data_IF_481796146093
#
_entry.id   IF_481796146093
#
_cell.length_a   1.000
_cell.length_b   1.000
_cell.length_c   1.000
_cell.angle_alpha   90.00
_cell.angle_beta   90.00
_cell.angle_gamma   90.00
#
_symmetry.space_group_name_H-M   'P 1'
#
loop_
_entity.id
_entity.type
_entity.pdbx_description
1 polymer ?
#
# COMPACT_ATOMS: atom_id res chain seq x y z
N UNK A 1 12.74 -47.42 8.01
CA UNK A 1 11.38 -46.31 8.14
C UNK A 1 11.40 -44.56 7.50
N UNK A 2 10.70 -44.80 6.19
CA UNK A 2 10.91 -43.75 5.11
C UNK A 2 9.61 -43.11 5.94
N UNK A 3 9.33 -41.93 6.50
CA UNK A 3 8.16 -41.20 6.63
C UNK A 3 8.36 -40.15 5.43
N UNK A 4 6.66 -40.01 4.92
CA UNK A 4 6.80 -38.64 3.93
C UNK A 4 6.95 -37.46 4.57
N UNK A 5 8.13 -36.69 4.19
CA UNK A 5 7.76 -35.16 4.89
C UNK A 5 6.35 -34.34 5.01
N UNK A 6 6.23 -34.05 6.10
CA UNK A 6 5.27 -33.47 6.58
C UNK A 6 5.35 -32.04 5.90
N UNK A 7 4.15 -32.05 5.34
CA UNK A 7 4.09 -30.34 4.67
C UNK A 7 3.18 -29.92 6.14
N UNK A 8 3.62 -28.88 6.47
CA UNK A 8 2.62 -28.13 7.63
C UNK A 8 1.85 -26.48 6.15
N UNK A 9 0.76 -26.14 6.67
CA UNK A 9 0.43 -24.91 6.00
C UNK A 9 0.62 -23.48 7.55
N UNK A 10 1.12 -22.98 6.62
CA UNK A 10 1.53 -21.81 8.10
C UNK A 10 0.76 -20.83 7.98
N UNK A 11 0.21 -20.77 7.01
CA UNK A 11 -1.07 -19.67 7.09
C UNK A 11 -1.13 -19.05 5.49
N UNK A 12 -1.97 -18.05 5.39
CA UNK A 12 -1.84 -17.08 3.92
C UNK A 12 -0.32 -16.55 3.90
N UNK A 13 0.49 -16.45 3.04
CA UNK A 13 1.50 -15.30 3.16
C UNK A 13 1.10 -13.97 3.24
N UNK A 14 1.42 -13.17 2.67
CA UNK A 14 2.21 -11.91 3.15
C UNK A 14 0.85 -11.35 2.12
N UNK A 15 -0.18 -10.52 2.46
CA UNK A 15 -1.08 -10.18 1.71
C UNK A 15 -0.49 -8.50 1.07
N UNK A 16 -0.42 -8.81 -0.43
CA UNK A 16 0.62 -7.50 -1.21
C UNK A 16 -0.82 -7.19 -1.93
N UNK A 17 -0.87 -5.66 -1.73
CA UNK A 17 -1.72 -5.02 -3.16
C UNK A 17 -0.96 -4.16 -3.66
N UNK A 18 -1.20 -3.82 -4.80
CA UNK A 18 -0.12 -3.04 -5.74
C UNK A 18 -0.89 -2.16 -6.40
N UNK A 19 -0.61 -0.86 -6.31
CA UNK A 19 -1.86 0.32 -6.87
C UNK A 19 -0.91 0.87 -7.94
N UNK A 20 -0.99 1.09 -9.00
CA UNK A 20 -0.63 1.72 -10.10
C UNK A 20 -1.73 2.75 -10.60
N UNK A 21 -1.43 3.96 -11.04
CA UNK A 21 -1.90 4.97 -11.23
C UNK A 21 -1.21 6.53 -12.21
N UNK A 22 -1.51 7.02 -12.87
CA UNK A 22 -1.52 8.02 -13.58
C UNK A 22 -2.02 9.87 -12.71
N UNK A 23 -1.00 10.21 -12.37
CA UNK A 23 -1.33 11.34 -12.37
C UNK A 23 -0.80 12.35 -13.36
N UNK A 24 -2.12 13.33 -13.55
CA UNK A 24 -1.66 14.50 -15.06
C UNK A 24 -2.35 16.08 -14.39
N UNK A 25 -1.00 16.59 -13.71
CA UNK A 25 -1.40 18.00 -12.71
C UNK A 25 -2.57 18.39 -13.59
N UNK A 26 -2.24 18.72 -15.16
CA UNK A 26 -3.20 19.30 -15.79
C UNK A 26 -4.77 19.10 -15.91
N UNK A 27 -4.61 17.70 -15.43
CA UNK A 27 -6.07 17.04 -15.45
C UNK A 27 -6.72 17.13 -13.81
N UNK A 28 -5.56 17.04 -13.23
CA UNK A 28 -5.98 16.46 -11.66
C UNK A 28 -5.53 17.24 -10.23
N UNK A 29 -5.05 18.68 -10.85
CA UNK A 29 -4.78 19.49 -10.14
C UNK A 29 -2.87 19.16 -9.54
N UNK A 30 -3.16 19.53 -8.47
CA UNK A 30 -1.31 19.22 -7.61
C UNK A 30 -1.06 17.99 -6.99
N UNK A 31 0.44 18.05 -7.27
CA UNK A 31 0.56 16.58 -7.05
C UNK A 31 0.99 16.91 -5.82
N UNK A 32 0.64 16.97 -4.78
CA UNK A 32 0.59 17.42 -3.11
C UNK A 32 0.17 15.71 -2.74
N UNK A 33 -0.61 15.07 -3.33
CA UNK A 33 -0.83 13.89 -3.03
C UNK A 33 0.24 12.58 -2.87
N UNK A 34 1.39 12.99 -4.16
CA UNK A 34 2.62 11.96 -3.95
C UNK A 34 3.82 11.93 -2.27
N UNK A 35 4.08 13.62 -2.32
CA UNK A 35 4.72 13.57 -1.17
C UNK A 35 4.12 13.65 0.19
N UNK A 36 2.83 13.46 0.34
CA UNK A 36 2.25 12.89 1.63
C UNK A 36 2.00 11.33 1.42
N UNK A 37 1.83 11.11 0.55
CA UNK A 37 1.96 9.55 0.60
C UNK A 37 3.49 8.62 0.97
N UNK A 38 4.42 9.46 0.37
CA UNK A 38 5.88 9.77 0.68
C UNK A 38 6.37 9.80 2.15
N UNK A 39 5.49 10.96 2.92
CA UNK A 39 5.61 10.85 4.25
C UNK A 39 4.86 9.98 5.04
N UNK A 40 3.88 9.37 4.78
CA UNK A 40 3.30 8.15 5.40
C UNK A 40 3.71 7.06 5.10
N UNK A 41 4.63 6.98 4.10
CA UNK A 41 5.64 5.81 3.60
C UNK A 41 6.82 5.41 5.18
N UNK A 42 7.26 6.57 5.40
CA UNK A 42 8.50 6.90 6.05
C UNK A 42 8.28 6.81 7.23
N UNK A 43 6.75 7.40 7.59
CA UNK A 43 6.79 6.72 9.65
C UNK A 43 6.62 5.34 9.67
N UNK A 44 6.49 4.39 8.55
CA UNK A 44 5.94 2.66 8.79
C UNK A 44 5.43 2.48 9.55
N UNK A 45 4.28 3.56 9.41
CA UNK A 45 2.85 2.90 10.65
C UNK A 45 1.89 2.79 9.53
N UNK A 46 0.91 1.97 10.43
CA UNK A 46 -0.50 0.65 9.85
C UNK A 46 -1.35 2.14 9.66
N UNK A 47 -2.12 2.10 8.34
CA UNK A 47 -2.99 3.41 7.90
C UNK A 47 -4.51 2.40 7.12
N UNK A 48 -5.32 2.55 7.49
CA UNK A 48 -6.69 2.59 6.57
C UNK A 48 -6.88 2.15 5.30
N UNK A 49 -7.01 1.36 4.39
CA UNK A 49 -7.04 1.57 2.78
C UNK A 49 -8.78 1.31 2.90
N UNK A 50 -8.95 2.44 2.38
CA UNK A 50 -10.89 2.60 2.81
C UNK A 50 -10.62 2.89 0.80
N UNK A 51 -11.18 2.25 0.10
CA UNK A 51 -12.05 3.01 -1.11
C UNK A 51 -13.03 3.89 -1.25
N UNK A 52 -13.17 4.80 -2.50
CA UNK A 52 -14.05 5.55 -2.34
C UNK A 52 -15.39 5.09 -2.76
N UNK A 53 -15.77 3.54 -2.80
CA UNK A 53 -16.79 2.99 -2.65
C UNK A 53 -17.15 2.72 -1.00
N UNK A 54 -16.96 2.83 -0.17
CA UNK A 54 -17.02 2.70 0.91
C UNK A 54 -16.04 1.38 1.40
N UNK A 55 -16.03 0.76 0.52
CA UNK A 55 -15.08 -0.81 1.21
C UNK A 55 -13.81 -0.72 1.72
N UNK A 56 -13.71 -1.31 3.11
CA UNK A 56 -12.53 -0.87 3.63
C UNK A 56 -11.69 -2.11 3.65
N UNK A 57 -10.51 -2.42 3.32
CA UNK A 57 -9.77 -3.05 3.08
C UNK A 57 -9.03 -4.10 4.42
N UNK A 58 -8.35 -2.51 4.97
CA UNK A 58 -7.95 -3.05 6.64
C UNK A 58 -6.89 -2.24 6.75
N UNK A 59 -5.92 -2.49 7.78
CA UNK A 59 -4.36 -1.79 8.06
C UNK A 59 -3.22 -2.39 7.31
N UNK A 60 -2.92 -1.41 6.17
CA UNK A 60 -1.74 -1.34 5.16
C UNK A 60 -0.53 -0.89 5.71
N UNK A 61 0.77 -1.15 5.42
CA UNK A 61 1.89 -0.57 5.48
C UNK A 61 2.13 0.06 4.29
N UNK A 62 2.64 0.97 3.87
CA UNK A 62 3.32 1.58 2.37
C UNK A 62 4.46 1.15 2.35
N UNK A 63 4.81 -0.03 1.79
CA UNK A 63 5.97 -0.65 1.77
C UNK A 63 7.38 -0.33 0.79
N UNK A 64 6.39 0.31 -0.39
CA UNK A 64 7.40 1.02 -1.37
C UNK A 64 6.73 1.74 -2.55
N UNK A 65 6.92 3.15 -2.51
CA UNK A 65 6.48 3.86 -3.74
C UNK A 65 7.29 4.28 -4.93
N UNK A 66 7.28 4.41 -6.38
CA UNK A 66 8.28 4.80 -6.88
C UNK A 66 7.24 5.67 -8.20
N UNK A 67 7.47 6.75 -8.29
CA UNK A 67 7.27 7.28 -9.58
C UNK A 67 8.47 8.11 -10.66
N UNK A 68 7.87 7.99 -11.93
CA UNK A 68 8.10 8.41 -13.01
C UNK A 68 7.79 9.57 -13.23
N UNK A 69 8.46 10.19 -13.48
CA UNK A 69 7.85 11.86 -14.11
C UNK A 69 8.15 12.30 -15.61
N UNK A 70 7.37 12.66 -16.34
CA UNK A 70 7.49 13.15 -18.07
C UNK A 70 7.15 13.93 -18.00
N UNK A 71 7.24 14.80 -19.73
CA UNK A 71 6.64 15.55 -20.06
C UNK A 71 6.85 17.10 -18.94
N UNK A 72 8.19 17.20 -18.96
CA UNK A 72 8.27 18.68 -18.22
C UNK A 72 8.14 19.70 -18.64
N UNK A 73 6.87 20.65 -17.55
CA UNK A 73 7.25 22.09 -18.60
C UNK A 73 8.42 22.89 -18.15
N UNK A 74 8.34 24.04 -18.97
CA UNK A 74 9.61 24.85 -18.85
C UNK A 74 10.68 25.39 -17.13
N UNK A 75 9.97 25.19 -16.34
CA UNK A 75 9.77 25.65 -15.02
C UNK A 75 9.97 23.68 -14.54
N UNK A 76 10.20 22.64 -15.22
CA UNK A 76 10.60 21.53 -14.75
C UNK A 76 9.95 20.66 -13.76
N UNK A 77 8.38 21.37 -13.74
CA UNK A 77 7.25 20.67 -13.19
C UNK A 77 7.26 19.35 -13.97
N UNK A 78 6.09 18.28 -13.52
CA UNK A 78 6.48 17.04 -14.64
C UNK A 78 4.33 17.22 -14.68
N UNK A 79 4.38 17.28 -16.36
CA UNK A 79 2.56 17.28 -17.00
C UNK A 79 2.27 15.64 -16.70
N UNK A 80 3.21 14.58 -16.36
CA UNK A 80 2.83 13.01 -16.34
C UNK A 80 3.51 12.66 -14.95
N UNK A 81 2.99 12.36 -14.49
CA UNK A 81 3.66 11.26 -13.33
C UNK A 81 2.58 9.89 -13.11
N UNK A 82 3.71 8.76 -13.59
CA UNK A 82 3.68 7.33 -13.36
C UNK A 82 3.59 6.96 -11.87
N UNK A 83 2.73 6.35 -11.32
CA UNK A 83 3.54 5.64 -9.99
C UNK A 83 2.90 4.53 -9.50
N UNK A 84 3.59 4.21 -9.09
CA UNK A 84 3.55 2.05 -8.32
C UNK A 84 4.05 2.40 -7.00
N UNK A 85 2.73 1.97 -5.93
CA UNK A 85 3.18 1.85 -5.09
C UNK A 85 2.50 0.04 -4.46
N UNK A 86 3.72 -0.26 -3.61
CA UNK A 86 3.48 -1.65 -3.06
C UNK A 86 2.65 -1.48 -1.26
N UNK A 87 1.51 -1.74 -1.02
CA UNK A 87 1.14 -1.97 0.09
C UNK A 87 1.07 -3.40 0.79
N UNK A 88 1.61 -3.63 2.10
CA UNK A 88 2.13 -4.97 3.11
C UNK A 88 0.54 -5.02 3.75
N UNK A 89 0.08 -6.02 3.94
CA UNK A 89 -1.43 -6.14 5.22
C UNK A 89 -0.68 -5.83 6.17
N UNK A 90 -0.89 -5.03 7.44
CA UNK A 90 -0.52 -5.22 8.88
C UNK A 90 -1.83 -6.17 9.58
N UNK A 91 -1.53 -7.57 9.65
CA UNK A 91 -2.51 -7.99 9.96
C UNK A 91 -2.49 -7.32 11.40
N UNK A 92 -4.00 -6.95 12.25
CA UNK A 92 -4.31 -6.65 13.25
C UNK A 92 -4.71 -7.83 14.34
N UNK A 93 -3.66 -7.82 14.42
CA UNK A 93 -3.36 -9.13 15.66
C UNK A 93 -4.12 -8.98 17.22
N UNK A 94 -5.11 -7.73 16.93
CA UNK A 94 -5.66 -7.20 18.21
C UNK A 94 -6.66 -8.12 17.98
N UNK A 95 -7.06 -9.07 17.37
CA UNK A 95 -8.41 -9.58 17.35
C UNK A 95 -8.28 -11.05 17.67
N UNK A 96 -7.25 -11.47 18.00
CA UNK A 96 -7.33 -12.79 18.61
C UNK A 96 -7.19 -12.54 20.09
N UNK A 97 -6.65 -11.88 20.78
CA UNK A 97 -6.94 -11.21 22.19
C UNK A 97 -8.26 -10.87 23.35
N UNK A 98 -9.16 -11.14 21.89
CA UNK A 98 -10.61 -10.66 22.89
C UNK A 98 -11.62 -12.12 22.65
N UNK A 99 -10.88 -13.07 22.13
CA UNK A 99 -12.21 -14.49 22.15
C UNK A 99 -11.50 -15.52 23.73
N UNK A 100 -10.44 -15.11 24.13
CA UNK A 100 -9.81 -16.17 25.28
C UNK A 100 -10.74 -15.96 26.71
N UNK A 101 -11.47 -14.72 26.75
CA UNK A 101 -12.08 -14.47 28.08
C UNK A 101 -13.51 -14.41 27.97
N UNK A 102 -14.18 -15.59 28.22
CA UNK A 102 -15.25 -15.19 28.57
C UNK A 102 -15.35 -17.12 29.52
#
# INVERSE_FOLDING_TARGET
MGARAARQYVGPGDDTIRLSGLIAPDLTGTPISLDVLRGMANTGEVFALVEGTGIVYGGFVIGDLNETRTLLFADGAARRIEFDMTLVRADDDSDRDQRGRA
#
